data_IF_260210363378
#
_entry.id   IF_260210363378
#
_cell.length_a   1.000
_cell.length_b   1.000
_cell.length_c   1.000
_cell.angle_alpha   90.00
_cell.angle_beta   90.00
_cell.angle_gamma   90.00
#
_symmetry.space_group_name_H-M   'P 1'
#
loop_
_entity.id
_entity.type
_entity.pdbx_description
1 polymer ?
#
# COMPACT_ATOMS: atom_id res chain seq x y z
N UNK A 1 -0.39 -14.50 -4.04
CA UNK A 1 0.96 -14.85 -3.08
C UNK A 1 0.94 -15.31 -1.56
N UNK A 2 1.56 -15.79 -1.47
CA UNK A 2 1.57 -16.40 -0.02
C UNK A 2 1.64 -14.94 0.98
N UNK A 3 1.43 -14.78 2.18
CA UNK A 3 0.97 -14.00 2.86
C UNK A 3 0.70 -12.69 2.99
N UNK A 4 -0.31 -12.51 1.37
CA UNK A 4 -0.47 -11.41 1.15
C UNK A 4 -2.07 -11.26 1.26
N UNK A 5 -2.83 -10.08 1.63
CA UNK A 5 -4.38 -10.28 2.14
C UNK A 5 -5.27 -9.96 0.62
N UNK A 6 -4.05 -9.19 0.11
CA UNK A 6 -5.40 -8.74 -1.22
C UNK A 6 -4.06 -8.19 -2.61
N UNK A 7 -4.69 -8.14 -3.71
CA UNK A 7 -4.29 -8.15 -4.71
C UNK A 7 -4.80 -7.07 -5.45
N UNK A 8 -4.43 -6.25 -6.52
CA UNK A 8 -4.50 -4.94 -7.59
C UNK A 8 -3.93 -5.21 -8.97
N UNK A 9 -4.45 -5.56 -9.90
CA UNK A 9 -3.80 -5.52 -10.93
C UNK A 9 -3.64 -3.90 -11.52
N UNK A 10 -2.93 -3.82 -12.11
CA UNK A 10 -2.17 -2.20 -12.59
C UNK A 10 -1.78 -2.30 -14.10
N UNK A 11 -1.90 -1.83 -14.85
CA UNK A 11 -1.28 -2.09 -16.20
C UNK A 11 -0.18 -0.63 -16.41
N UNK A 12 0.68 -0.89 -16.72
CA UNK A 12 2.17 -0.36 -17.21
C UNK A 12 1.71 0.92 -18.38
N UNK A 13 1.67 2.26 -18.10
CA UNK A 13 0.84 2.92 -18.90
C UNK A 13 2.22 3.57 -19.70
N UNK A 14 1.88 4.10 -20.85
CA UNK A 14 2.87 4.91 -21.90
C UNK A 14 3.83 6.04 -21.04
N UNK A 15 2.39 6.52 -19.98
CA UNK A 15 3.37 7.68 -19.33
C UNK A 15 4.27 7.26 -18.04
N UNK A 16 4.14 5.65 -17.34
CA UNK A 16 4.83 5.78 -16.99
C UNK A 16 6.22 5.47 -17.40
N UNK A 17 6.30 5.07 -18.63
CA UNK A 17 7.79 4.79 -19.06
C UNK A 17 9.00 6.25 -19.15
N UNK A 18 10.35 5.77 -19.48
CA UNK A 18 11.19 7.06 -19.73
C UNK A 18 12.01 6.81 -20.91
N UNK A 19 13.13 7.63 -21.29
CA UNK A 19 13.56 7.44 -22.39
C UNK A 19 14.28 5.88 -22.48
N UNK A 20 14.69 5.40 -21.19
CA UNK A 20 14.89 3.98 -21.32
C UNK A 20 14.54 2.75 -21.86
N UNK A 21 13.00 3.04 -22.02
CA UNK A 21 12.20 2.11 -22.73
C UNK A 21 11.71 1.12 -21.63
N UNK A 22 11.43 2.01 -20.06
CA UNK A 22 11.09 1.03 -19.00
C UNK A 22 10.36 1.92 -18.24
N UNK A 23 9.46 1.37 -17.46
CA UNK A 23 9.22 2.27 -16.27
C UNK A 23 10.28 2.71 -15.80
N UNK A 24 9.68 4.24 -15.52
CA UNK A 24 10.15 5.10 -14.55
C UNK A 24 10.29 4.21 -12.83
N UNK A 25 11.40 4.79 -12.62
CA UNK A 25 11.77 4.26 -11.04
C UNK A 25 10.22 4.60 -9.75
N UNK A 26 9.94 6.30 -9.93
CA UNK A 26 8.77 6.61 -9.56
C UNK A 26 7.31 5.91 -9.64
N UNK A 27 7.40 5.33 -10.95
CA UNK A 27 6.01 4.64 -11.36
C UNK A 27 5.68 3.16 -10.25
N UNK A 28 6.43 2.67 -9.78
CA UNK A 28 6.48 1.65 -8.63
C UNK A 28 5.54 2.41 -7.34
N UNK A 29 6.09 3.26 -6.80
CA UNK A 29 5.87 4.41 -5.81
C UNK A 29 4.12 4.73 -6.16
N UNK A 30 4.22 4.84 -7.14
CA UNK A 30 2.60 5.17 -7.63
C UNK A 30 1.69 4.21 -7.55
N UNK A 31 2.00 2.40 -8.16
CA UNK A 31 1.67 1.52 -8.13
C UNK A 31 1.18 1.03 -6.42
N UNK A 32 2.17 1.22 -5.76
CA UNK A 32 2.03 1.06 -4.55
C UNK A 32 0.74 2.14 -3.84
N UNK A 33 0.85 3.24 -4.15
CA UNK A 33 -0.30 3.89 -3.90
C UNK A 33 -1.61 3.50 -3.93
N UNK A 34 -1.52 2.68 -5.28
CA UNK A 34 -3.52 2.18 -6.32
C UNK A 34 -3.60 1.56 -5.21
N UNK A 35 -2.52 0.22 -4.99
CA UNK A 35 -2.74 -1.05 -4.39
C UNK A 35 -3.28 -0.33 -2.67
N UNK A 36 -2.80 0.17 -1.67
CA UNK A 36 -3.11 0.58 -1.02
C UNK A 36 -4.18 1.42 -0.84
N UNK A 37 -4.56 2.09 -1.64
CA UNK A 37 -6.08 3.12 -1.72
C UNK A 37 -7.01 1.72 -2.51
N UNK A 38 -7.12 0.73 -2.60
CA UNK A 38 -7.86 -0.59 -3.30
C UNK A 38 -8.13 -1.28 -2.15
N UNK A 39 -7.16 -1.44 -1.27
CA UNK A 39 -6.93 -2.13 0.12
C UNK A 39 -8.05 -1.73 1.06
N UNK A 40 -7.86 -0.31 1.65
CA UNK A 40 -8.66 0.44 1.68
C UNK A 40 -10.48 0.33 1.51
N UNK A 41 -10.64 0.47 0.00
CA UNK A 41 -11.65 0.26 -0.92
C UNK A 41 -12.52 -0.91 -0.46
N UNK A 42 -11.72 -1.98 -0.08
CA UNK A 42 -12.22 -3.32 -0.09
C UNK A 42 -12.36 -3.51 1.48
N UNK A 43 -11.34 -3.17 2.73
CA UNK A 43 -11.10 -3.90 3.63
C UNK A 43 -12.46 -2.40 4.30
N UNK A 44 -12.19 -1.07 4.77
CA UNK A 44 -12.25 -0.15 5.52
C UNK A 44 -13.54 0.90 5.45
N UNK A 45 -14.46 0.78 3.95
CA UNK A 45 -15.08 1.33 3.48
C UNK A 45 -14.53 2.57 2.90
N UNK A 46 -12.72 2.26 2.36
CA UNK A 46 -12.38 3.58 1.68
C UNK A 46 -12.03 4.59 2.55
N UNK A 47 -10.95 5.18 1.10
CA UNK A 47 -10.23 6.39 1.20
C UNK A 47 -11.12 7.66 2.60
N UNK A 48 -12.50 7.57 2.00
CA UNK A 48 -13.68 8.70 2.55
C UNK A 48 -14.21 8.43 3.88
N UNK A 49 -14.20 6.98 4.01
CA UNK A 49 -14.53 6.29 5.11
C UNK A 49 -13.43 7.38 6.66
N UNK A 50 -12.39 7.59 6.03
CA UNK A 50 -11.10 8.09 6.81
C UNK A 50 -11.52 9.07 7.22
N UNK A 51 -11.77 10.60 6.49
CA UNK A 51 -12.00 11.56 6.50
C UNK A 51 -13.44 11.88 6.92
N UNK A 52 -14.38 11.00 6.93
CA UNK A 52 -15.54 10.78 7.89
C UNK A 52 -15.17 10.99 9.49
N UNK A 53 -14.55 10.34 9.26
CA UNK A 53 -13.93 10.25 10.99
C UNK A 53 -13.06 10.77 11.60
N UNK A 54 -12.94 12.18 10.41
CA UNK A 54 -11.58 13.26 10.80
C UNK A 54 -10.03 12.70 10.95
N UNK A 55 -9.70 11.22 10.41
CA UNK A 55 -8.49 11.04 10.19
C UNK A 55 -7.72 11.42 8.58
N UNK A 56 -6.59 10.97 8.75
CA UNK A 56 -5.52 10.78 7.30
C UNK A 56 -4.67 10.06 7.74
N UNK A 57 -4.28 9.29 6.74
CA UNK A 57 -3.20 8.47 6.96
C UNK A 57 -2.16 9.01 5.91
N UNK A 58 -0.93 9.65 7.06
CA UNK A 58 0.37 10.00 5.55
C UNK A 58 1.09 9.01 5.46
N UNK A 59 1.98 9.47 4.70
CA UNK A 59 3.13 9.00 4.43
C UNK A 59 4.66 9.00 5.08
N UNK A 60 5.19 8.54 5.73
CA UNK A 60 6.43 8.84 5.98
C UNK A 60 7.41 8.27 5.56
N UNK A 61 7.67 7.34 5.19
CA UNK A 61 8.69 6.62 4.18
C UNK A 61 8.07 5.47 3.32
N UNK A 62 8.64 5.88 1.94
CA UNK A 62 9.08 4.70 1.27
C UNK A 62 9.71 3.99 0.41
N UNK A 63 9.63 2.42 0.30
CA UNK A 63 11.33 2.11 -0.12
C UNK A 63 11.07 0.87 -1.09
N UNK A 64 11.34 0.83 -2.32
CA UNK A 64 11.02 0.25 -3.19
C UNK A 64 12.64 -0.70 -3.54
N UNK A 65 12.15 -2.15 -3.84
CA UNK A 65 13.45 -2.36 -4.31
C UNK A 65 12.98 -2.85 -5.33
N UNK A 66 13.99 -2.46 -6.58
CA UNK A 66 13.38 -2.62 -8.15
C UNK A 66 14.30 -4.54 -8.47
N UNK A 67 13.57 -4.98 -9.17
CA UNK A 67 14.40 -6.32 -9.16
C UNK A 67 14.33 -6.55 -10.95
N UNK A 68 13.49 -6.22 -11.77
CA UNK A 68 13.51 -6.83 -13.36
C UNK A 68 12.30 -5.24 -13.48
N UNK A 69 12.89 -4.95 -14.85
CA UNK A 69 12.44 -3.79 -15.49
C UNK A 69 11.14 -4.06 -16.02
N UNK A 70 9.92 -3.11 -16.22
CA UNK A 70 8.95 -3.52 -17.19
C UNK A 70 8.72 -2.54 -18.19
N UNK A 71 7.66 -3.20 -18.78
CA UNK A 71 7.82 -2.20 -20.32
C UNK A 71 6.22 -1.42 -20.50
N UNK A 72 6.02 -0.54 -21.17
CA UNK A 72 4.59 -0.24 -21.91
C UNK A 72 3.39 -1.69 -21.76
N UNK A 73 2.48 -1.42 -21.45
CA UNK A 73 1.49 -1.94 -21.45
C UNK A 73 1.27 -3.85 -20.75
N UNK A 74 2.83 -4.16 -19.92
CA UNK A 74 3.25 -5.07 -19.16
C UNK A 74 1.53 -4.82 -18.40
N UNK A 75 1.13 -6.20 -18.16
CA UNK A 75 0.16 -6.82 -17.11
C UNK A 75 1.26 -7.10 -15.72
N UNK A 76 0.57 -6.13 -14.70
CA UNK A 76 1.32 -6.40 -13.34
C UNK A 76 0.34 -6.68 -11.76
N UNK A 77 0.66 -7.56 -10.77
CA UNK A 77 -0.06 -7.53 -9.62
C UNK A 77 0.47 -7.05 -8.79
N UNK A 78 -0.09 -6.16 -7.85
CA UNK A 78 1.17 -5.59 -6.69
C UNK A 78 -0.26 -6.33 -5.12
N UNK A 79 0.59 -6.98 -4.49
CA UNK A 79 -0.04 -7.90 -4.01
C UNK A 79 0.79 -6.54 -2.31
N UNK A 80 -0.57 -6.90 -1.74
CA UNK A 80 -0.43 -5.55 -0.22
C UNK A 80 -1.10 -6.81 0.69
N UNK A 81 -0.62 -5.93 1.92
CA UNK A 81 -0.68 -6.16 3.44
C UNK A 81 -0.71 -5.53 4.09
N UNK A 82 -1.34 -4.71 5.51
CA UNK A 82 -1.13 -3.64 6.50
C UNK A 82 -0.53 -4.65 7.69
N UNK A 83 0.66 -4.27 7.79
CA UNK A 83 1.05 -4.83 9.28
C UNK A 83 1.71 -3.94 10.08
N UNK A 84 1.93 -4.21 11.54
CA UNK A 84 2.97 -3.18 12.25
C UNK A 84 1.49 -2.33 12.84
N UNK A 85 0.68 -2.14 13.18
CA UNK A 85 -0.63 -1.11 13.97
C UNK A 85 0.36 -1.21 15.63
N UNK A 86 0.53 -0.15 15.80
CA UNK A 86 1.13 0.40 16.75
C UNK A 86 1.07 1.68 16.83
N UNK A 87 0.11 1.89 17.56
CA UNK A 87 -0.24 3.25 18.28
C UNK A 87 -0.85 3.93 17.28
N UNK A 88 -0.09 5.43 16.98
CA UNK A 88 -0.88 6.22 15.28
C UNK A 88 0.02 5.27 14.08
N UNK A 89 1.06 4.08 14.24
CA UNK A 89 1.78 4.13 12.97
C UNK A 89 1.24 2.11 12.49
N UNK A 90 1.20 2.27 11.36
CA UNK A 90 1.33 1.01 10.31
C UNK A 90 1.99 0.94 9.22
N UNK A 91 2.08 0.06 8.57
CA UNK A 91 3.14 -0.41 7.49
C UNK A 91 2.24 -0.93 6.54
N UNK A 92 2.46 -0.52 5.34
CA UNK A 92 1.85 -1.65 3.90
C UNK A 92 3.46 -2.27 3.69
N UNK A 93 3.17 -3.69 3.14
CA UNK A 93 3.94 -4.50 2.61
C UNK A 93 3.51 -4.71 1.35
N UNK A 94 4.64 -4.64 -0.03
CA UNK A 94 4.16 -4.82 -1.39
C UNK A 94 4.89 -5.92 -2.02
N UNK A 95 4.51 -6.73 -2.98
CA UNK A 95 5.19 -7.17 -3.83
C UNK A 95 4.95 -7.17 -5.46
N UNK A 96 5.19 -6.93 -6.30
CA UNK A 96 4.59 -6.64 -7.82
C UNK A 96 5.16 -7.55 -8.56
N UNK A 97 4.87 -8.26 -9.28
CA UNK A 97 4.77 -9.30 -10.14
C UNK A 97 4.37 -9.51 -11.18
N UNK A 98 4.78 -9.50 -12.42
CA UNK A 98 4.46 -10.01 -13.52
C UNK A 98 4.19 -11.72 -14.18
N UNK A 99 3.11 -11.98 -13.78
CA UNK A 99 2.72 -13.80 -13.96
C UNK A 99 3.73 -13.92 -12.46
N UNK A 100 4.22 -14.91 -12.93
CA UNK A 100 5.43 -15.48 -11.76
C UNK A 100 6.75 -15.08 -11.19
N UNK A 101 6.98 -14.23 -12.20
CA UNK A 101 8.37 -12.76 -12.18
C UNK A 101 8.09 -12.07 -10.89
N UNK A 102 9.01 -11.75 -9.70
CA UNK A 102 9.08 -10.75 -8.77
C UNK A 102 9.65 -9.53 -9.44
N UNK A 103 8.81 -8.96 -9.99
CA UNK A 103 9.65 -7.66 -10.25
C UNK A 103 10.05 -6.30 -9.52
N UNK A 104 9.04 -6.29 -8.56
CA UNK A 104 9.95 -5.08 -7.14
C UNK A 104 8.73 -5.89 -5.83
N UNK A 105 9.69 -5.35 -4.99
CA UNK A 105 9.28 -5.43 -3.59
C UNK A 105 9.21 -4.14 -2.71
N UNK A 106 8.45 -4.25 -1.59
CA UNK A 106 8.96 -2.78 -0.72
C UNK A 106 8.13 -2.63 0.22
N UNK A 107 7.83 -1.52 1.03
CA UNK A 107 6.87 -0.99 1.57
C UNK A 107 6.74 0.52 1.90
N UNK A 108 5.60 0.92 2.59
CA UNK A 108 5.37 2.50 3.15
C UNK A 108 5.24 2.48 4.42
N UNK A 109 5.44 3.30 5.22
CA UNK A 109 5.14 3.47 6.60
C UNK A 109 4.57 4.55 6.43
N UNK A 110 3.37 4.71 7.72
CA UNK A 110 2.66 5.57 7.89
C UNK A 110 2.18 6.06 9.23
N UNK A 111 1.49 7.17 8.99
CA UNK A 111 1.05 7.86 10.64
C UNK A 111 -0.61 8.09 10.48
N UNK A 112 -1.20 7.92 11.17
CA UNK A 112 -2.85 8.13 11.52
C UNK A 112 -2.63 9.50 12.04
N UNK A 113 -3.13 10.39 11.51
CA UNK A 113 -3.35 12.27 12.00
C UNK A 113 -4.72 12.56 11.77
N UNK A 114 -4.57 13.28 12.56
CA UNK A 114 -6.19 14.14 12.98
C UNK A 114 -5.94 15.04 11.65
N UNK A 115 -6.97 15.20 10.92
CA UNK A 115 -7.23 15.65 9.49
C UNK A 115 -7.05 16.74 9.77
N UNK A 116 -7.04 17.87 11.01
CA UNK A 116 -7.40 19.12 10.83
C UNK A 116 -5.59 20.06 11.38
N UNK A 117 -5.51 19.42 12.19
CA UNK A 117 -3.84 19.70 12.83
C UNK A 117 -2.91 19.15 12.45
N UNK A 118 -3.14 17.89 12.04
CA UNK A 118 -1.73 17.18 11.14
C UNK A 118 -1.03 16.58 12.41
N UNK A 119 -1.71 16.22 13.70
CA UNK A 119 -0.51 15.64 14.74
C UNK A 119 -0.71 14.06 14.57
N UNK A 120 0.32 12.88 14.87
CA UNK A 120 -0.32 12.07 15.02
C UNK A 120 -1.04 11.87 16.36
N UNK A 121 -2.30 10.57 15.52
CA UNK A 121 -3.34 10.71 16.31
C UNK A 121 -3.65 8.72 16.30
N UNK A 122 -3.59 8.05 17.49
CA UNK A 122 -3.58 6.82 17.61
C UNK A 122 -5.47 6.23 16.43
N UNK A 123 -4.51 4.86 15.72
CA UNK A 123 -5.77 4.48 14.80
C UNK A 123 -6.81 3.92 15.65
N UNK A 124 -7.63 4.71 15.07
CA UNK A 124 -9.03 4.03 16.15
C UNK A 124 -9.27 3.17 15.79
N UNK A 125 -10.12 2.39 16.87
CA UNK A 125 -10.68 0.94 17.01
C UNK A 125 -10.96 0.26 15.58
N UNK A 126 -12.18 0.97 15.16
CA UNK A 126 -12.65 0.65 14.11
C UNK A 126 -12.42 0.54 12.56
N UNK A 127 -11.15 1.49 12.65
CA UNK A 127 -9.69 0.96 11.42
C UNK A 127 -8.69 0.04 12.08
N UNK A 128 -8.64 0.05 13.41
CA UNK A 128 -7.85 -1.43 13.44
C UNK A 128 -8.16 -2.47 13.66
N UNK A 129 -9.77 -2.60 14.09
CA UNK A 129 -10.48 -3.85 13.91
C UNK A 129 -10.44 -4.32 12.85
N UNK A 130 -10.80 -3.25 11.39
CA UNK A 130 -11.21 -3.61 10.25
C UNK A 130 -9.56 -4.22 9.20
N UNK A 131 -8.68 -4.03 9.63
CA UNK A 131 -7.14 -4.29 9.26
C UNK A 131 -6.97 -5.38 9.56
N UNK A 132 -6.88 -5.99 11.20
CA UNK A 132 -6.67 -6.89 11.90
C UNK A 132 -7.51 -8.25 11.32
N UNK A 133 -8.98 -7.49 10.92
CA UNK A 133 -10.17 -9.22 10.18
C UNK A 133 -9.62 -9.21 8.83
N UNK A 134 -8.78 -8.22 8.36
CA UNK A 134 -8.51 -8.27 7.01
C UNK A 134 -7.13 -9.09 6.54
N UNK A 135 -6.46 -9.25 7.87
CA UNK A 135 -4.96 -9.52 7.50
C UNK A 135 -5.08 -10.72 8.85
N UNK A 136 -5.75 -11.10 9.84
CA UNK A 136 -5.78 -12.19 10.53
C UNK A 136 -4.93 -11.67 11.81
N UNK A 137 -3.84 -12.78 12.31
CA UNK A 137 -3.06 -12.74 13.52
C UNK A 137 -2.05 -11.60 12.53
N UNK A 138 -1.37 -11.63 11.14
CA UNK A 138 -0.56 -11.08 10.68
C UNK A 138 -0.48 -9.31 10.99
N UNK A 139 -1.61 -8.82 11.47
CA UNK A 139 -1.85 -7.34 11.61
C UNK A 139 -1.62 -7.21 12.88
N UNK A 140 -1.15 -7.93 13.53
CA UNK A 140 -1.08 -7.56 15.62
C UNK A 140 0.42 -7.22 15.23
N UNK A 141 0.90 -6.30 16.00
CA UNK A 141 2.16 -5.85 15.87
C UNK A 141 2.43 -6.98 17.07
N UNK A 142 4.12 -7.28 16.50
CA UNK A 142 4.95 -8.41 17.40
C UNK A 142 5.27 -8.07 18.62
N UNK A 143 5.01 -8.87 19.77
CA UNK A 143 5.04 -8.52 21.04
C UNK A 143 6.88 -7.94 21.41
#
# INVERSE_FOLDING_TARGET
MEGFSFSTPVRVRFADTDAQGIAHNSAFLVWFEVARVEYLRAFTGGYQALRDHGIEAIVLESLCRYRLPVRFDDELVVNTRCVGLRGARFRYEYTIARGEELVADGHTEHACVDAVTLRPTRVPAWLSEAIREAEGAAATPSA
#
